data_IF_021393405533
#
_entry.id   IF_021393405533
#
_cell.length_a   1.000
_cell.length_b   1.000
_cell.length_c   1.000
_cell.angle_alpha   90.00
_cell.angle_beta   90.00
_cell.angle_gamma   90.00
#
_symmetry.space_group_name_H-M   'P 1'
#
loop_
_entity.id
_entity.type
_entity.pdbx_description
1 polymer ?
#
# COMPACT_ATOMS: atom_id res chain seq x y z
N UNK A 1 -6.58 0.62 16.59
CA UNK A 1 -6.65 -0.19 18.30
C UNK A 1 -6.06 -1.59 17.72
N UNK A 2 -5.25 -1.85 18.92
CA UNK A 2 -4.69 -3.24 18.79
C UNK A 2 -6.37 -4.52 19.16
N UNK A 3 -5.80 -5.47 18.00
CA UNK A 3 -7.36 -6.48 17.87
C UNK A 3 -6.66 -7.57 18.46
N UNK A 4 -5.41 -8.16 19.07
CA UNK A 4 -4.80 -9.50 19.30
C UNK A 4 -3.69 -9.64 18.50
N UNK A 5 -3.36 -11.13 18.96
CA UNK A 5 -2.06 -11.95 18.06
C UNK A 5 -3.30 -12.75 17.37
N UNK A 6 -2.48 -12.92 16.32
CA UNK A 6 -3.09 -13.99 15.01
C UNK A 6 -4.77 -13.45 14.88
N UNK A 7 -4.58 -12.00 14.93
CA UNK A 7 -5.95 -11.55 14.49
C UNK A 7 -6.23 -10.86 13.27
N UNK A 8 -7.44 -11.55 12.17
CA UNK A 8 -6.56 -11.32 10.93
C UNK A 8 -8.32 -10.53 9.92
N UNK A 9 -8.33 -10.01 9.79
CA UNK A 9 -9.63 -9.02 9.04
C UNK A 9 -9.42 -9.07 7.65
N UNK A 10 -10.27 -10.01 6.97
CA UNK A 10 -10.60 -9.09 5.40
C UNK A 10 -11.74 -9.01 5.26
N UNK A 11 -11.60 -8.26 4.20
CA UNK A 11 -12.89 -7.05 3.30
C UNK A 11 -12.47 -7.19 1.78
N UNK A 12 -13.79 -7.52 1.57
CA UNK A 12 -14.05 -7.26 -0.07
C UNK A 12 -14.78 -6.24 -0.70
N UNK A 13 -14.10 -5.57 -1.48
CA UNK A 13 -14.80 -3.96 -2.10
C UNK A 13 -15.05 -4.47 -3.65
N UNK A 14 -16.16 -3.66 -4.30
CA UNK A 14 -16.73 -3.89 -5.59
C UNK A 14 -15.95 -2.44 -5.90
N UNK A 15 -15.04 -2.83 -6.63
CA UNK A 15 -14.03 -1.51 -7.31
C UNK A 15 -14.64 -0.80 -8.67
N UNK A 16 -15.99 -1.36 -8.79
CA UNK A 16 -16.55 -0.74 -9.90
C UNK A 16 -17.97 0.37 -9.60
N UNK A 17 -17.87 0.28 -8.07
CA UNK A 17 -18.83 0.77 -7.23
C UNK A 17 -18.35 2.49 -7.10
N UNK A 18 -17.85 3.40 -8.51
CA UNK A 18 -17.15 4.87 -7.81
C UNK A 18 -17.95 5.92 -7.06
N UNK A 19 -19.30 4.96 -6.77
CA UNK A 19 -19.98 5.83 -5.70
C UNK A 19 -19.85 5.74 -4.65
N UNK A 20 -18.89 5.29 -3.90
CA UNK A 20 -18.32 4.68 -2.18
C UNK A 20 -16.88 5.54 -2.72
N UNK A 21 -17.36 6.78 -1.72
CA UNK A 21 -15.85 7.41 -1.37
C UNK A 21 -14.59 6.20 -0.93
N UNK A 22 -15.41 6.11 0.41
CA UNK A 22 -14.11 4.72 0.79
C UNK A 22 -13.95 4.32 0.01
N UNK A 23 -13.91 3.71 -0.80
CA UNK A 23 -13.56 2.68 -2.47
C UNK A 23 -12.45 3.23 -2.76
N UNK A 24 -12.26 5.06 -3.08
CA UNK A 24 -12.33 5.43 -3.84
C UNK A 24 -11.10 6.18 -3.78
N UNK A 25 -10.84 6.69 -2.58
CA UNK A 25 -9.37 6.60 -2.03
C UNK A 25 -8.77 5.84 -1.19
N UNK A 26 -9.04 4.32 -1.35
CA UNK A 26 -8.48 3.75 -0.47
C UNK A 26 -7.87 2.75 -1.71
N UNK A 27 -8.26 2.63 -2.87
CA UNK A 27 -7.41 2.18 -4.23
C UNK A 27 -6.72 3.43 -4.96
N UNK A 28 -6.52 4.54 -4.45
CA UNK A 28 -5.45 5.16 -5.28
C UNK A 28 -4.36 5.35 -4.19
N UNK A 29 -5.00 5.27 -3.18
CA UNK A 29 -3.18 5.65 -2.13
C UNK A 29 -3.90 4.26 -1.05
N UNK A 30 -2.35 3.29 -0.89
CA UNK A 30 -2.40 2.34 -0.43
C UNK A 30 -0.74 1.79 -0.68
N UNK A 31 -0.52 1.32 1.05
CA UNK A 31 0.38 0.94 1.68
C UNK A 31 0.61 -0.34 2.03
N UNK A 32 1.33 -1.38 1.52
CA UNK A 32 1.37 -2.71 2.55
C UNK A 32 2.44 -2.78 2.37
N UNK A 33 2.63 -3.10 4.07
CA UNK A 33 4.12 -3.53 4.71
C UNK A 33 4.10 -4.95 4.82
N UNK A 34 5.66 -5.66 5.03
CA UNK A 34 6.07 -7.11 4.94
C UNK A 34 7.04 -6.54 5.86
N UNK A 35 7.09 -7.04 7.69
CA UNK A 35 8.22 -7.23 8.08
C UNK A 35 8.92 -8.80 7.64
N UNK A 36 10.05 -7.93 6.93
CA UNK A 36 11.43 -8.80 6.66
C UNK A 36 12.36 -9.29 7.29
N UNK A 37 12.95 -10.27 7.34
CA UNK A 37 14.21 -10.76 8.21
C UNK A 37 15.24 -11.31 7.06
N UNK A 38 16.39 -10.79 7.37
CA UNK A 38 17.77 -10.82 6.70
C UNK A 38 18.69 -11.05 7.47
N UNK A 39 19.48 -12.70 6.44
CA UNK A 39 21.08 -12.28 7.15
C UNK A 39 22.23 -12.14 6.74
N UNK A 40 22.89 -11.10 6.47
CA UNK A 40 24.08 -10.51 5.97
C UNK A 40 25.45 -11.12 7.13
N UNK A 41 26.27 -11.66 6.07
CA UNK A 41 27.42 -11.76 6.78
C UNK A 41 27.44 -12.52 8.32
N UNK A 42 26.57 -13.18 8.76
CA UNK A 42 26.18 -13.60 9.56
C UNK A 42 25.47 -13.30 10.75
N UNK A 43 24.75 -11.89 10.05
CA UNK A 43 24.03 -11.21 10.91
C UNK A 43 22.99 -10.94 10.95
N UNK A 44 21.95 -11.43 11.86
CA UNK A 44 20.35 -11.10 11.64
C UNK A 44 20.37 -9.60 11.35
N UNK A 45 19.55 -9.10 10.56
CA UNK A 45 18.24 -7.84 10.57
C UNK A 45 17.05 -7.85 10.36
N UNK A 46 16.17 -7.31 11.07
CA UNK A 46 14.60 -7.06 10.81
C UNK A 46 14.70 -5.61 9.97
N UNK A 47 13.61 -5.54 8.71
CA UNK A 47 12.90 -4.35 8.15
C UNK A 47 11.72 -4.21 7.65
N UNK A 48 11.11 -3.40 7.37
CA UNK A 48 10.24 -3.24 6.60
C UNK A 48 9.84 -3.40 4.85
N UNK A 49 9.82 -4.27 4.23
CA UNK A 49 9.49 -4.00 2.80
C UNK A 49 8.27 -3.01 2.73
N UNK A 50 8.25 -1.97 2.30
CA UNK A 50 7.04 -1.05 1.38
C UNK A 50 6.87 -1.33 0.33
N UNK A 51 5.52 -1.73 -0.47
CA UNK A 51 4.73 -1.79 -1.58
C UNK A 51 3.74 -0.50 -1.27
N UNK A 52 4.17 0.63 -2.10
CA UNK A 52 3.02 1.82 -2.10
C UNK A 52 2.31 2.31 -3.71
N UNK A 53 0.91 2.24 -3.80
CA UNK A 53 0.38 2.82 -4.32
C UNK A 53 -0.08 4.56 -4.49
N UNK A 54 0.51 5.25 -5.29
CA UNK A 54 0.65 6.62 -4.90
C UNK A 54 -0.49 7.63 -5.66
N UNK A 55 -1.47 7.26 -5.85
CA UNK A 55 -2.44 8.04 -6.69
C UNK A 55 -2.64 7.13 -8.18
N UNK A 56 -3.63 8.06 -8.93
CA UNK A 56 -3.71 7.97 -10.35
C UNK A 56 -2.69 7.65 -11.33
N UNK A 57 -1.97 6.93 -12.15
CA UNK A 57 -0.96 7.17 -13.16
C UNK A 57 -1.64 7.33 -14.29
N UNK A 58 -1.57 8.18 -14.62
CA UNK A 58 -1.99 8.53 -16.38
C UNK A 58 -0.51 7.82 -17.56
N UNK A 59 -0.98 7.55 -18.55
CA UNK A 59 -0.20 6.66 -19.21
C UNK A 59 1.78 6.86 -18.56
N UNK A 60 1.82 8.11 -19.18
CA UNK A 60 3.62 8.40 -17.77
C UNK A 60 3.58 10.04 -18.08
N UNK A 61 2.39 11.10 -17.67
CA UNK A 61 3.12 12.11 -17.09
C UNK A 61 2.35 12.81 -16.19
N UNK A 62 2.62 13.04 -14.67
CA UNK A 62 1.96 12.65 -13.98
C UNK A 62 1.12 13.59 -12.96
N UNK A 63 -0.03 13.30 -12.91
CA UNK A 63 -1.00 14.07 -11.86
C UNK A 63 -1.18 14.43 -10.44
N UNK A 64 -0.51 13.20 -9.58
CA UNK A 64 -0.11 13.46 -8.41
C UNK A 64 0.51 11.93 -7.86
N UNK A 65 1.63 11.68 -6.94
CA UNK A 65 1.17 12.70 -5.86
C UNK A 65 2.63 13.00 -5.57
N UNK A 66 2.58 14.39 -5.98
CA UNK A 66 4.22 15.12 -5.90
C UNK A 66 4.91 15.33 -7.29
N UNK A 67 4.11 14.54 -8.80
CA UNK A 67 4.32 14.70 -10.02
C UNK A 67 5.28 15.11 -10.62
N UNK A 68 6.40 14.74 -11.11
CA UNK A 68 7.42 15.25 -12.42
C UNK A 68 7.25 14.00 -13.42
N UNK A 69 6.93 14.46 -14.79
CA UNK A 69 7.46 14.44 -16.25
C UNK A 69 6.50 14.86 -16.93
N UNK A 70 6.61 15.71 -18.41
CA UNK A 70 5.80 17.23 -18.65
C UNK A 70 4.97 17.79 -17.90
#
# INVERSE_FOLDING_TARGET
MWRGRDWIETATYDLTNQSDPGIMIATQYSILDHVGKATLDGKVGYGLFEHSCAGRHTPSGFANGGSMAP
#
